data_IF_586745660168
#
_entry.id   IF_586745660168
#
_cell.length_a   1.000
_cell.length_b   1.000
_cell.length_c   1.000
_cell.angle_alpha   90.00
_cell.angle_beta   90.00
_cell.angle_gamma   90.00
#
_symmetry.space_group_name_H-M   'P 1'
#
loop_
_entity.id
_entity.type
_entity.pdbx_description
1 polymer ?
#
# COMPACT_ATOMS: atom_id res chain seq x y z
N UNK A 1 -44.13 -11.68 -38.40
CA UNK A 1 -43.19 -11.06 -37.62
C UNK A 1 -43.10 -11.09 -36.71
N UNK A 2 -41.93 -12.27 -36.45
CA UNK A 2 -41.94 -13.05 -35.53
C UNK A 2 -40.45 -12.01 -34.99
N UNK A 3 -40.85 -11.49 -33.47
CA UNK A 3 -39.76 -10.37 -32.29
C UNK A 3 -38.80 -11.72 -32.25
N UNK A 4 -37.55 -11.82 -32.51
CA UNK A 4 -36.72 -12.34 -32.05
C UNK A 4 -36.42 -11.88 -30.85
N UNK A 5 -36.44 -11.93 -29.45
CA UNK A 5 -36.42 -12.01 -28.41
C UNK A 5 -34.38 -11.74 -28.55
N UNK A 6 -34.05 -10.78 -28.50
CA UNK A 6 -32.25 -10.68 -27.94
C UNK A 6 -32.26 -11.47 -26.73
N UNK A 7 -31.94 -12.56 -26.86
CA UNK A 7 -31.57 -13.35 -25.21
C UNK A 7 -29.92 -12.72 -25.13
N UNK A 8 -29.95 -11.64 -23.73
CA UNK A 8 -29.05 -11.28 -23.27
C UNK A 8 -28.16 -12.58 -22.55
N UNK A 9 -26.77 -11.96 -22.64
CA UNK A 9 -25.79 -13.25 -22.20
C UNK A 9 -26.68 -13.53 -20.59
N UNK A 10 -26.49 -15.41 -20.49
CA UNK A 10 -27.29 -15.91 -19.30
C UNK A 10 -26.70 -15.32 -18.38
N UNK A 11 -27.62 -15.66 -17.52
CA UNK A 11 -27.30 -15.36 -15.79
C UNK A 11 -25.63 -16.01 -15.73
N UNK A 12 -25.39 -17.39 -16.19
CA UNK A 12 -24.48 -17.57 -15.58
C UNK A 12 -22.99 -17.41 -16.67
N UNK A 13 -23.10 -16.48 -17.57
CA UNK A 13 -21.97 -15.80 -18.48
C UNK A 13 -21.97 -14.17 -17.51
N UNK A 14 -22.80 -13.70 -16.98
CA UNK A 14 -22.72 -12.54 -16.10
C UNK A 14 -22.37 -12.74 -15.04
N UNK A 15 -21.86 -14.35 -14.65
CA UNK A 15 -21.71 -14.46 -13.17
C UNK A 15 -19.46 -15.19 -13.37
N UNK A 16 -20.43 -15.69 -14.24
CA UNK A 16 -18.35 -16.05 -14.53
C UNK A 16 -17.27 -15.02 -15.05
N UNK A 17 -18.04 -14.38 -16.29
CA UNK A 17 -17.65 -13.03 -16.51
C UNK A 17 -17.54 -11.98 -15.66
N UNK A 18 -17.94 -11.61 -14.37
CA UNK A 18 -18.10 -10.34 -13.50
C UNK A 18 -16.40 -10.44 -13.41
N UNK A 19 -16.23 -9.21 -12.77
CA UNK A 19 -14.58 -8.98 -12.29
C UNK A 19 -14.89 -9.74 -10.46
N UNK A 20 -15.61 -9.46 -9.87
CA UNK A 20 -15.67 -10.03 -8.84
C UNK A 20 -15.03 -12.01 -8.83
N UNK A 21 -16.19 -12.17 -9.92
CA UNK A 21 -15.83 -13.72 -9.77
C UNK A 21 -14.14 -13.90 -10.14
N UNK A 22 -13.88 -12.93 -11.64
CA UNK A 22 -12.81 -12.98 -11.66
C UNK A 22 -10.97 -13.20 -10.29
N UNK A 23 -11.60 -12.27 -9.69
CA UNK A 23 -10.82 -11.92 -8.77
C UNK A 23 -10.95 -13.05 -7.27
N UNK A 24 -12.25 -13.75 -7.10
CA UNK A 24 -11.75 -14.74 -6.34
C UNK A 24 -11.26 -15.91 -6.84
N UNK A 25 -11.43 -16.07 -7.78
CA UNK A 25 -10.66 -17.07 -8.53
C UNK A 25 -9.34 -16.71 -8.78
N UNK A 26 -8.52 -15.54 -8.78
CA UNK A 26 -7.17 -15.46 -8.80
C UNK A 26 -6.76 -15.74 -7.06
N UNK A 27 -7.82 -14.96 -6.25
CA UNK A 27 -6.93 -15.42 -4.77
C UNK A 27 -7.32 -16.90 -4.35
N UNK A 28 -8.32 -17.85 -5.02
CA UNK A 28 -8.35 -19.49 -5.39
C UNK A 28 -6.94 -19.62 -5.38
N UNK A 29 -6.23 -19.57 -7.14
CA UNK A 29 -5.29 -20.17 -7.73
C UNK A 29 -4.16 -19.80 -6.79
N UNK A 30 -3.96 -18.65 -6.37
CA UNK A 30 -2.58 -18.27 -5.56
C UNK A 30 -2.82 -18.85 -4.20
N UNK A 31 -3.75 -19.24 -3.81
CA UNK A 31 -3.51 -19.88 -2.46
C UNK A 31 -3.16 -21.43 -2.87
N UNK A 32 -3.90 -22.18 -4.20
CA UNK A 32 -3.30 -23.48 -4.34
C UNK A 32 -1.73 -24.04 -5.12
N UNK A 33 -1.37 -22.52 -5.48
CA UNK A 33 -0.07 -22.20 -5.63
C UNK A 33 1.10 -22.44 -4.68
N UNK A 34 0.10 -21.40 -3.40
CA UNK A 34 0.95 -21.62 -2.01
C UNK A 34 0.82 -22.96 -1.60
N UNK A 35 0.11 -24.31 -1.99
CA UNK A 35 -0.02 -24.76 -1.36
C UNK A 35 0.65 -26.13 -1.74
N UNK A 36 1.11 -25.96 -3.19
CA UNK A 36 2.04 -26.70 -3.80
C UNK A 36 3.31 -26.22 -3.27
N UNK A 37 3.79 -25.03 -3.20
CA UNK A 37 5.01 -24.38 -2.90
C UNK A 37 5.11 -25.04 -1.24
N UNK A 38 4.68 -24.82 -0.62
CA UNK A 38 4.42 -25.27 1.04
C UNK A 38 4.26 -26.98 0.97
N UNK A 39 4.19 -27.62 0.39
CA UNK A 39 4.50 -28.76 0.31
C UNK A 39 5.90 -29.46 -0.02
N UNK A 40 6.16 -28.68 -1.31
CA UNK A 40 6.97 -28.71 -1.90
C UNK A 40 8.52 -28.49 -1.01
N UNK A 41 8.43 -27.19 0.27
CA UNK A 41 9.28 -27.16 1.11
C UNK A 41 9.51 -28.23 2.28
N UNK A 42 8.03 -29.06 2.37
CA UNK A 42 7.86 -30.56 3.23
C UNK A 42 7.59 -29.76 4.45
N UNK A 43 6.65 -29.05 4.25
CA UNK A 43 5.87 -28.27 5.76
C UNK A 43 4.31 -28.93 5.18
N UNK A 44 3.67 -29.20 6.51
CA UNK A 44 2.17 -29.39 6.45
C UNK A 44 1.12 -28.37 5.88
N UNK A 45 0.84 -28.24 4.39
CA UNK A 45 0.06 -27.07 4.24
C UNK A 45 -0.69 -27.28 5.03
N UNK A 46 -1.95 -27.78 5.52
CA UNK A 46 -3.07 -27.42 6.61
C UNK A 46 -2.69 -26.83 7.81
N UNK A 47 -1.38 -27.37 8.15
CA UNK A 47 -1.00 -26.51 9.45
C UNK A 47 -0.98 -25.02 9.24
N UNK A 48 0.28 -25.08 8.02
CA UNK A 48 0.43 -23.80 7.58
C UNK A 48 -0.23 -22.66 7.50
N UNK A 49 -1.73 -23.13 6.41
CA UNK A 49 -3.22 -22.23 6.33
C UNK A 49 -3.98 -22.33 7.55
N UNK A 50 -3.77 -22.95 8.18
CA UNK A 50 -4.55 -22.90 9.70
C UNK A 50 -3.70 -21.76 10.51
N UNK A 51 -2.21 -22.16 10.76
CA UNK A 51 -1.18 -21.19 11.74
C UNK A 51 -1.61 -19.92 11.04
N UNK A 52 -1.52 -19.31 9.37
CA UNK A 52 -1.63 -18.40 8.45
C UNK A 52 -3.28 -17.77 9.02
N UNK A 53 -4.04 -18.02 9.68
CA UNK A 53 -5.55 -18.46 9.94
C UNK A 53 -5.78 -17.79 11.34
N UNK A 54 -4.84 -18.59 12.35
CA UNK A 54 -4.95 -18.43 13.83
C UNK A 54 -3.84 -17.38 14.24
N UNK A 55 -3.24 -16.54 12.93
CA UNK A 55 -1.71 -15.92 13.23
C UNK A 55 -2.48 -14.54 12.72
N UNK A 56 -3.60 -14.19 11.75
CA UNK A 56 -4.43 -12.81 11.42
C UNK A 56 -5.56 -12.46 11.93
N UNK A 57 -6.31 -14.11 11.73
CA UNK A 57 -7.86 -12.89 12.22
C UNK A 57 -8.24 -13.56 13.62
N UNK A 58 -8.28 -14.84 14.51
CA UNK A 58 -8.44 -14.93 15.58
C UNK A 58 -7.76 -16.31 15.92
N UNK A 59 -7.29 -16.66 17.37
CA UNK A 59 -6.62 -17.89 17.69
C UNK A 59 -7.66 -18.19 18.54
N UNK A 60 -8.42 -19.58 17.89
CA UNK A 60 -9.44 -20.40 19.00
C UNK A 60 -9.05 -21.04 20.07
N UNK A 61 -7.54 -21.33 19.57
CA UNK A 61 -7.16 -22.61 20.87
C UNK A 61 -6.12 -21.41 21.78
N UNK A 62 -6.37 -20.38 22.07
CA UNK A 62 -5.75 -19.29 23.01
C UNK A 62 -6.33 -19.43 24.22
N UNK A 63 -5.73 -19.38 25.59
CA UNK A 63 -5.90 -19.88 26.90
C UNK A 63 -6.78 -18.39 27.46
N UNK A 64 -6.52 -17.44 27.20
CA UNK A 64 -7.81 -16.34 26.95
C UNK A 64 -8.01 -15.82 26.05
N UNK A 65 -9.57 -14.95 26.21
CA UNK A 65 -10.10 -13.45 25.37
C UNK A 65 -8.95 -12.80 24.55
N UNK A 66 -8.45 -12.52 25.90
CA UNK A 66 -7.31 -11.51 25.48
C UNK A 66 -6.16 -12.10 23.93
N UNK A 67 -5.68 -12.70 24.30
CA UNK A 67 -4.85 -13.88 23.44
C UNK A 67 -5.60 -14.28 22.28
N UNK A 68 -7.17 -14.78 22.22
CA UNK A 68 -7.64 -15.06 21.24
C UNK A 68 -7.86 -14.14 19.83
N UNK A 69 -8.16 -12.71 20.40
CA UNK A 69 -8.19 -11.41 19.73
C UNK A 69 -6.89 -11.04 19.48
N UNK A 70 -5.83 -11.07 19.71
CA UNK A 70 -4.52 -10.56 19.69
C UNK A 70 -4.02 -10.41 18.36
N UNK A 71 -4.57 -11.63 17.20
CA UNK A 71 -4.10 -11.80 15.55
C UNK A 71 -4.82 -10.54 14.90
N UNK A 72 -5.73 -10.93 15.57
CA UNK A 72 -6.59 -9.47 14.57
C UNK A 72 -6.23 -7.68 15.22
N UNK A 73 -5.77 -7.98 15.85
CA UNK A 73 -5.37 -6.49 16.35
C UNK A 73 -3.83 -6.14 15.78
N UNK A 74 -3.23 -7.42 15.30
CA UNK A 74 -1.81 -7.65 15.12
C UNK A 74 -2.20 -7.30 14.15
N UNK A 75 -2.81 -7.98 12.88
CA UNK A 75 -2.86 -7.68 11.26
C UNK A 75 -3.26 -6.16 11.16
N UNK A 76 -4.63 -5.36 11.96
CA UNK A 76 -4.51 -4.21 12.56
C UNK A 76 -3.33 -3.20 11.68
N UNK A 77 -2.51 -3.75 13.12
CA UNK A 77 -0.97 -3.10 13.18
C UNK A 77 -0.05 -3.03 11.93
N UNK A 78 -0.28 -4.43 11.15
CA UNK A 78 0.97 -4.43 10.44
C UNK A 78 0.47 -3.90 8.71
N UNK A 79 -1.15 -3.62 9.04
CA UNK A 79 -1.85 -2.46 8.03
C UNK A 79 -1.84 -1.37 7.91
N UNK A 80 -1.45 -0.62 9.06
CA UNK A 80 -1.08 1.02 9.06
C UNK A 80 -0.21 1.38 7.99
N UNK A 81 1.12 1.18 8.28
CA UNK A 81 2.46 1.16 6.82
C UNK A 81 1.94 1.36 5.71
N UNK A 82 0.70 -0.05 5.37
CA UNK A 82 0.67 -0.46 3.90
C UNK A 82 -0.87 0.39 3.58
N UNK A 83 -1.22 0.70 4.51
CA UNK A 83 -2.81 1.50 3.94
C UNK A 83 -2.22 2.73 3.88
N UNK A 84 -1.72 3.73 4.66
CA UNK A 84 -1.08 5.23 4.55
C UNK A 84 -0.09 4.65 3.09
N UNK A 85 0.97 4.50 2.79
CA UNK A 85 1.95 3.86 1.58
C UNK A 85 0.87 3.30 0.37
N UNK A 86 -0.02 2.95 0.73
CA UNK A 86 -0.75 2.31 -0.93
C UNK A 86 -1.44 3.59 -1.12
N UNK A 87 -2.31 4.27 -0.31
CA UNK A 87 -3.01 5.70 -0.47
C UNK A 87 -2.19 6.66 -1.23
N UNK A 88 -0.82 6.75 -0.63
CA UNK A 88 -0.04 7.66 -1.47
C UNK A 88 0.30 7.13 -3.00
N UNK A 89 0.43 6.41 -2.91
CA UNK A 89 0.62 5.06 -4.02
C UNK A 89 -0.16 5.33 -5.50
N UNK A 90 -1.09 5.06 -4.77
CA UNK A 90 -2.71 5.31 -5.42
C UNK A 90 -3.28 6.48 -6.00
N UNK A 91 -2.38 7.37 -5.49
CA UNK A 91 -2.54 9.24 -6.27
C UNK A 91 -2.15 9.28 -7.07
N UNK A 92 -0.49 8.87 -7.15
CA UNK A 92 -0.02 8.84 -8.28
C UNK A 92 -0.26 8.20 -9.66
N UNK A 93 -1.32 7.09 -9.04
CA UNK A 93 -1.07 6.15 -10.50
C UNK A 93 -3.05 6.78 -10.41
N UNK A 94 -3.57 7.76 -10.00
CA UNK A 94 -4.88 8.19 -10.49
C UNK A 94 -4.29 9.60 -11.21
N UNK A 95 -3.52 9.87 -11.43
CA UNK A 95 -2.58 11.21 -11.96
C UNK A 95 -1.98 10.24 -13.52
N UNK A 96 -2.18 9.14 -13.59
CA UNK A 96 -0.80 8.32 -14.85
C UNK A 96 0.28 8.38 -14.54
N UNK A 97 0.42 8.80 -12.73
CA UNK A 97 2.01 8.88 -12.71
C UNK A 97 2.21 7.19 -12.06
N UNK A 98 3.51 6.47 -12.46
CA UNK A 98 4.26 5.66 -11.88
C UNK A 98 5.47 5.65 -10.83
N UNK A 99 5.02 6.15 -9.21
CA UNK A 99 5.65 6.39 -8.22
C UNK A 99 6.39 5.08 -8.16
N UNK A 100 7.45 4.69 -8.09
CA UNK A 100 8.26 3.72 -7.40
C UNK A 100 9.36 3.97 -6.15
N UNK A 101 9.32 5.30 -5.79
CA UNK A 101 10.10 5.99 -4.78
C UNK A 101 9.70 5.43 -3.49
N UNK A 102 8.70 5.01 -2.95
CA UNK A 102 8.33 4.89 -2.06
C UNK A 102 8.86 4.05 -0.71
N UNK A 103 10.12 3.77 -0.79
CA UNK A 103 10.97 3.09 -0.10
C UNK A 103 11.99 4.41 0.06
N UNK A 104 12.23 5.29 -0.89
CA UNK A 104 13.03 6.45 -0.10
C UNK A 104 12.60 7.58 0.51
N UNK A 105 11.10 7.75 0.25
CA UNK A 105 9.90 8.76 0.65
C UNK A 105 9.61 8.22 1.98
N UNK A 106 9.90 6.62 2.85
CA UNK A 106 9.35 6.62 4.02
C UNK A 106 10.86 6.56 4.50
N UNK A 107 11.35 6.37 4.21
CA UNK A 107 13.15 6.62 4.47
C UNK A 107 13.00 7.62 5.44
N UNK A 108 13.01 9.21 4.01
CA UNK A 108 13.18 10.37 4.05
C UNK A 108 12.30 10.73 5.78
N UNK A 109 11.54 10.73 5.31
CA UNK A 109 9.87 10.92 6.26
C UNK A 109 10.29 10.06 7.81
N UNK A 110 10.84 9.10 7.82
CA UNK A 110 11.29 8.22 9.03
C UNK A 110 12.14 8.95 9.22
N UNK A 111 13.41 9.23 9.01
CA UNK A 111 14.25 10.21 9.78
C UNK A 111 14.01 11.64 9.92
N UNK A 112 13.40 12.44 9.31
CA UNK A 112 12.71 13.19 9.69
C UNK A 112 12.04 13.82 10.84
N UNK A 113 11.28 12.63 10.86
CA UNK A 113 10.43 12.44 12.38
C UNK A 113 11.05 11.67 13.86
N UNK A 114 11.85 11.54 13.74
CA UNK A 114 12.79 10.52 14.23
C UNK A 114 13.74 11.87 15.13
N UNK A 115 14.64 12.56 13.86
CA UNK A 115 15.08 13.50 14.30
C UNK A 115 14.55 14.65 14.78
N UNK A 116 13.34 14.85 14.99
CA UNK A 116 11.69 15.95 15.78
C UNK A 116 12.00 14.84 17.20
N UNK A 117 11.89 13.43 16.81
CA UNK A 117 11.44 12.44 18.37
C UNK A 117 12.64 12.39 19.15
N UNK A 118 14.07 12.81 18.82
CA UNK A 118 14.76 13.01 20.04
C UNK A 118 15.79 13.96 19.95
N UNK A 119 15.83 14.88 19.08
CA UNK A 119 16.30 16.11 19.21
C UNK A 119 15.42 17.32 19.87
N UNK A 120 13.77 17.53 20.12
CA UNK A 120 13.38 18.40 20.84
C UNK A 120 12.39 18.04 22.04
N UNK A 121 12.16 19.06 23.01
CA UNK A 121 11.38 18.40 23.96
C UNK A 121 10.47 19.38 24.16
N UNK A 122 9.03 18.62 23.92
CA UNK A 122 7.76 18.90 23.75
C UNK A 122 6.73 18.39 24.80
N UNK A 123 5.64 19.08 24.84
CA UNK A 123 4.57 18.14 25.78
C UNK A 123 3.95 17.18 24.83
N UNK A 124 3.63 15.87 25.19
CA UNK A 124 2.95 14.93 24.90
C UNK A 124 2.03 15.13 23.39
N UNK A 125 1.31 15.45 22.82
CA UNK A 125 0.67 15.10 21.70
C UNK A 125 1.16 16.15 20.87
N UNK A 126 1.44 17.13 21.20
CA UNK A 126 2.28 18.62 20.48
C UNK A 126 3.63 17.95 20.45
N UNK A 127 4.56 17.13 20.54
CA UNK A 127 5.74 16.53 19.79
C UNK A 127 5.07 15.33 19.05
N UNK A 128 4.55 14.52 18.75
CA UNK A 128 4.28 13.67 17.83
C UNK A 128 3.38 14.29 16.94
N UNK A 129 2.35 15.61 17.35
CA UNK A 129 1.91 16.04 15.82
C UNK A 129 3.29 16.75 14.85
N UNK A 130 4.42 17.28 15.74
CA UNK A 130 5.38 18.24 15.32
C UNK A 130 5.84 17.22 14.18
N UNK A 131 5.96 15.92 14.81
CA UNK A 131 6.73 15.07 13.91
C UNK A 131 6.03 14.09 12.91
N UNK A 132 4.74 14.12 12.92
CA UNK A 132 4.06 13.47 11.82
C UNK A 132 4.29 14.48 11.00
N UNK A 133 4.08 15.95 10.83
CA UNK A 133 4.03 17.13 10.31
C UNK A 133 5.27 17.06 9.50
N UNK A 134 6.56 17.05 10.22
CA UNK A 134 8.04 17.12 9.85
C UNK A 134 8.19 16.61 8.57
N UNK A 135 7.49 14.82 8.60
CA UNK A 135 7.79 14.01 7.91
C UNK A 135 6.81 13.80 6.77
N UNK A 136 5.73 14.28 7.06
CA UNK A 136 4.50 14.64 5.98
C UNK A 136 5.62 15.43 4.97
N UNK A 137 6.27 16.94 5.53
CA UNK A 137 6.72 17.70 4.88
C UNK A 137 8.15 17.28 4.27
N UNK A 138 8.78 16.32 4.52
CA UNK A 138 10.23 15.61 4.02
C UNK A 138 9.29 14.89 3.36
N UNK A 139 9.39 14.37 2.83
CA UNK A 139 8.69 12.93 2.37
C UNK A 139 7.67 13.32 1.08
N UNK A 140 7.10 14.77 1.54
CA UNK A 140 6.45 15.48 0.38
C UNK A 140 7.32 16.13 -0.32
N UNK A 141 8.55 16.53 -0.08
CA UNK A 141 9.55 17.63 -0.74
C UNK A 141 10.70 16.40 -1.63
N UNK A 142 10.54 15.49 -1.03
CA UNK A 142 11.26 14.52 -1.55
C UNK A 142 10.77 13.70 -2.65
N UNK A 143 9.42 13.18 -2.46
CA UNK A 143 8.79 12.96 -3.71
C UNK A 143 8.64 14.04 -4.19
N UNK A 144 8.29 15.26 -4.51
CA UNK A 144 8.54 16.01 -5.38
C UNK A 144 9.41 16.61 -5.95
N UNK A 145 10.24 16.32 -5.76
CA UNK A 145 11.98 15.93 -6.93
C UNK A 145 11.46 15.58 -8.25
N UNK A 146 11.07 13.74 -8.16
CA UNK A 146 10.63 13.41 -9.50
C UNK A 146 9.34 14.31 -10.07
N UNK A 147 8.50 14.52 -9.32
CA UNK A 147 7.01 15.48 -9.80
C UNK A 147 8.18 16.82 -10.39
N UNK A 148 8.51 17.44 -9.89
CA UNK A 148 9.32 18.24 -10.29
C UNK A 148 10.09 18.56 -11.95
N UNK A 149 11.22 17.18 -11.82
CA UNK A 149 11.74 17.13 -13.01
C UNK A 149 11.20 16.47 -13.54
N UNK A 150 9.78 15.60 -13.49
CA UNK A 150 9.50 14.92 -15.13
C UNK A 150 8.56 16.04 -15.27
N UNK A 151 7.83 16.97 -14.60
CA UNK A 151 7.20 18.56 -14.83
C UNK A 151 7.53 19.57 -15.70
N UNK A 152 8.76 19.79 -15.56
CA UNK A 152 10.13 20.93 -16.23
C UNK A 152 10.94 20.17 -17.06
N UNK A 153 11.34 18.91 -16.88
CA UNK A 153 11.77 18.45 -18.36
C UNK A 153 11.80 16.96 -18.89
N UNK A 154 10.53 16.87 -18.92
CA UNK A 154 9.98 15.49 -19.24
C UNK A 154 10.85 14.34 -18.75
N UNK A 155 11.38 14.15 -17.67
CA UNK A 155 12.08 12.92 -17.39
C UNK A 155 11.04 11.94 -16.65
N UNK A 156 12.11 10.71 -17.26
CA UNK A 156 10.53 9.57 -16.57
C UNK A 156 10.89 9.68 -15.38
N UNK A 157 9.74 9.49 -14.32
CA UNK A 157 9.51 9.18 -13.20
C UNK A 157 9.79 7.94 -12.61
N UNK A 158 9.60 7.28 -13.18
CA UNK A 158 9.66 5.81 -12.79
C UNK A 158 11.36 5.67 -12.30
N UNK A 159 12.35 5.76 -13.55
CA UNK A 159 13.59 5.91 -13.00
C UNK A 159 14.18 6.62 -12.11
N UNK A 160 13.75 7.68 -12.22
CA UNK A 160 14.01 9.37 -11.33
C UNK A 160 13.42 8.52 -9.59
N UNK A 161 12.45 7.81 -9.43
CA UNK A 161 12.47 7.35 -8.30
C UNK A 161 12.64 6.33 -7.75
N UNK A 162 13.07 5.08 -8.64
CA UNK A 162 14.21 4.37 -8.28
C UNK A 162 15.66 4.84 -8.02
N UNK A 163 16.02 5.71 -8.97
CA UNK A 163 17.42 6.22 -8.51
C UNK A 163 17.21 7.15 -7.10
N UNK A 164 15.95 7.76 -6.72
CA UNK A 164 15.62 8.45 -5.77
C UNK A 164 15.70 7.18 -4.41
N UNK A 165 15.47 5.86 -4.27
CA UNK A 165 15.20 5.17 -3.46
C UNK A 165 16.81 5.18 -3.32
N UNK A 166 17.82 4.94 -3.91
CA UNK A 166 18.71 4.47 -3.89
C UNK A 166 19.54 5.25 -3.28
N UNK A 167 19.49 6.49 -3.58
CA UNK A 167 19.89 7.92 -2.66
C UNK A 167 19.45 7.93 -1.53
N UNK A 168 18.19 8.17 -1.19
CA UNK A 168 17.89 7.97 0.36
C UNK A 168 18.23 6.72 1.51
N UNK A 169 18.34 5.58 0.47
CA UNK A 169 19.19 4.33 1.54
C UNK A 169 20.67 4.73 1.78
N UNK A 170 21.28 4.94 0.47
CA UNK A 170 23.16 5.04 0.58
C UNK A 170 22.55 6.29 1.84
N UNK A 171 21.78 7.57 1.91
CA UNK A 171 21.67 8.70 2.33
C UNK A 171 21.67 8.04 4.01
N UNK A 172 20.70 7.04 4.17
CA UNK A 172 20.29 6.34 4.84
C UNK A 172 21.83 6.08 6.24
N UNK A 173 22.44 5.66 5.13
CA UNK A 173 23.67 4.97 5.75
C UNK A 173 24.36 5.42 6.18
N UNK A 174 24.81 6.80 5.38
CA UNK A 174 25.57 7.98 6.03
C UNK A 174 24.92 8.43 7.09
N UNK A 175 24.01 8.60 7.09
CA UNK A 175 23.28 9.28 8.30
C UNK A 175 23.83 8.99 9.64
N UNK A 176 23.46 7.43 9.64
CA UNK A 176 23.79 6.51 10.94
C UNK A 176 24.99 6.21 10.64
N UNK A 177 25.97 6.64 10.44
CA UNK A 177 27.40 6.96 11.10
C UNK A 177 28.01 7.95 11.44
N UNK A 178 26.63 8.85 11.32
CA UNK A 178 27.04 10.52 11.89
C UNK A 178 26.89 10.53 13.75
N UNK A 179 27.53 10.83 14.82
CA UNK A 179 27.71 10.88 15.35
C UNK A 179 26.70 11.58 15.90
N UNK A 180 26.11 13.11 15.22
CA UNK A 180 24.84 13.49 15.82
C UNK A 180 23.63 12.28 16.01
N UNK A 181 23.75 11.34 15.06
CA UNK A 181 22.29 10.57 14.84
C UNK A 181 22.79 9.20 15.61
N UNK A 182 24.02 8.87 16.36
CA UNK A 182 24.03 8.04 16.94
C UNK A 182 23.58 7.45 18.28
N UNK A 183 23.60 6.86 19.31
CA UNK A 183 23.09 6.43 20.38
C UNK A 183 24.91 6.83 21.17
N UNK A 184 24.50 7.90 21.68
CA UNK A 184 25.70 8.09 22.99
C UNK A 184 26.33 7.12 23.29
N UNK A 185 27.86 7.27 22.75
CA UNK A 185 28.97 5.85 23.34
C UNK A 185 28.19 4.58 22.74
N UNK A 186 28.18 4.47 21.89
CA UNK A 186 27.95 3.39 20.61
C UNK A 186 28.49 3.03 19.25
N UNK A 187 28.59 2.42 18.88
CA UNK A 187 28.51 2.93 17.56
C UNK A 187 27.79 2.16 16.47
N UNK A 188 26.59 1.56 17.11
CA UNK A 188 25.75 0.91 16.41
C UNK A 188 25.01 1.92 15.14
N UNK A 189 24.95 1.29 14.32
CA UNK A 189 24.14 2.39 12.83
C UNK A 189 22.66 1.96 13.33
N UNK A 190 22.18 2.52 14.03
CA UNK A 190 20.75 2.99 14.77
C UNK A 190 21.14 4.82 14.98
N UNK A 191 19.45 5.13 15.49
CA UNK A 191 19.30 6.33 15.80
C UNK A 191 18.85 6.39 17.11
N UNK A 192 19.27 7.32 18.47
CA UNK A 192 18.83 6.69 19.53
C UNK A 192 17.06 6.93 19.73
N UNK A 193 16.60 6.44 20.27
CA UNK A 193 15.63 6.31 20.85
C UNK A 193 14.76 7.54 20.77
N UNK A 194 13.31 7.23 20.03
CA UNK A 194 12.69 8.60 20.26
C UNK A 194 11.78 8.79 21.68
N UNK A 195 11.79 10.43 22.26
CA UNK A 195 11.25 10.50 23.46
C UNK A 195 9.56 9.87 23.68
N UNK A 196 9.75 9.46 24.61
CA UNK A 196 7.88 9.05 24.66
C UNK A 196 6.87 9.77 24.63
N UNK A 197 7.57 11.00 24.57
CA UNK A 197 6.26 12.23 24.29
C UNK A 197 6.41 12.48 22.77
N UNK A 198 7.19 12.43 21.91
CA UNK A 198 7.24 11.91 20.29
C UNK A 198 6.28 10.40 20.15
N UNK A 199 6.47 9.64 20.59
CA UNK A 199 6.14 8.36 20.38
C UNK A 199 4.17 8.36 20.45
N UNK A 200 4.22 7.17 19.61
CA UNK A 200 2.54 6.88 19.37
C UNK A 200 2.08 6.24 20.12
N UNK A 201 1.11 6.87 21.06
CA UNK A 201 0.66 6.14 22.28
C UNK A 201 0.17 4.85 21.58
N UNK A 202 0.11 3.63 22.43
CA UNK A 202 -0.61 2.37 22.47
C UNK A 202 -1.68 2.96 22.32
N UNK A 203 -2.83 2.21 22.03
CA UNK A 203 -4.27 1.80 22.23
C UNK A 203 -5.17 1.54 23.11
N UNK A 204 -4.26 0.08 23.00
CA UNK A 204 -4.57 -1.12 23.91
C UNK A 204 -3.47 -1.89 24.94
N UNK A 205 -3.78 -2.16 26.29
CA UNK A 205 -2.51 -2.05 26.74
C UNK A 205 -2.08 -3.53 26.61
N UNK A 206 -0.97 -3.89 26.76
CA UNK A 206 -0.28 -5.19 26.78
C UNK A 206 -1.15 -6.65 27.00
N UNK A 207 -1.07 -7.34 26.12
CA UNK A 207 0.00 -7.84 25.30
C UNK A 207 -0.15 -7.23 23.41
N UNK A 208 -1.58 -6.09 23.00
CA UNK A 208 -1.57 -5.85 22.18
C UNK A 208 -0.57 -4.39 21.85
N UNK A 209 0.02 -4.46 20.06
CA UNK A 209 1.17 -3.73 19.61
C UNK A 209 0.20 -2.60 18.72
N UNK A 210 -1.07 -2.68 18.70
CA UNK A 210 -1.49 -2.08 18.25
C UNK A 210 -1.71 -0.08 18.68
N UNK A 211 -1.65 0.91 18.03
CA UNK A 211 -1.22 2.23 18.71
C UNK A 211 -2.09 3.27 17.83
N UNK A 212 -1.86 4.26 18.28
CA UNK A 212 -2.62 5.60 17.86
C UNK A 212 -2.78 5.75 16.36
N UNK A 213 -1.38 5.32 15.31
CA UNK A 213 -1.11 5.30 14.51
C UNK A 213 -2.12 4.92 13.48
N UNK A 214 -3.16 3.73 13.84
CA UNK A 214 -4.37 2.95 13.45
C UNK A 214 -5.06 4.17 12.70
N UNK A 215 -5.37 5.00 14.05
CA UNK A 215 -6.45 6.29 13.56
C UNK A 215 -5.47 6.67 12.66
N UNK A 216 -4.41 7.50 12.52
CA UNK A 216 -3.43 8.50 11.58
C UNK A 216 -3.86 7.50 9.97
N UNK A 217 -3.52 6.10 9.75
CA UNK A 217 -4.18 5.61 8.72
C UNK A 217 -5.39 5.80 8.65
N UNK A 218 -6.93 5.81 9.40
CA UNK A 218 -8.02 6.22 9.09
C UNK A 218 -8.14 7.53 8.50
N UNK A 219 -7.27 8.38 9.53
CA UNK A 219 -7.80 10.38 9.10
C UNK A 219 -6.80 10.27 7.88
N UNK A 220 -5.77 9.86 7.47
CA UNK A 220 -5.28 9.46 6.08
C UNK A 220 -6.30 9.41 5.18
N UNK A 221 -6.55 7.84 5.49
CA UNK A 221 -7.82 7.60 4.35
C UNK A 221 -9.03 8.33 4.17
N UNK A 222 -9.66 9.04 5.32
CA UNK A 222 -10.46 10.39 4.84
C UNK A 222 -10.28 11.20 3.83
N UNK A 223 -8.44 11.29 4.46
CA UNK A 223 -8.32 12.99 3.58
C UNK A 223 -7.95 12.69 2.04
N UNK A 224 -7.78 11.18 1.92
CA UNK A 224 -7.63 11.10 0.20
C UNK A 224 -8.61 10.57 -0.15
N UNK A 225 -10.02 10.17 0.58
CA UNK A 225 -10.94 10.32 -0.18
C UNK A 225 -11.66 11.55 -0.30
N UNK A 226 -11.46 12.28 0.49
CA UNK A 226 -12.17 13.98 0.54
C UNK A 226 -11.02 14.56 -0.52
N UNK A 227 -9.82 14.26 -0.84
CA UNK A 227 -9.18 14.49 -1.55
C UNK A 227 -9.24 14.56 -3.56
N UNK A 228 -9.15 13.27 -3.25
CA UNK A 228 -9.59 12.35 -4.88
C UNK A 228 -11.60 12.90 -4.96
N UNK A 229 -11.88 12.69 -4.16
CA UNK A 229 -13.63 12.42 -4.92
C UNK A 229 -14.28 13.60 -4.08
N UNK A 230 -13.77 14.59 -3.71
CA UNK A 230 -14.73 15.45 -3.26
C UNK A 230 -13.45 17.05 -3.96
N UNK A 231 -12.36 17.20 -3.95
CA UNK A 231 -12.10 18.47 -3.96
C UNK A 231 -11.51 18.50 -5.63
N UNK A 232 -11.51 20.23 -5.73
CA UNK A 232 -11.03 20.25 -7.30
C UNK A 232 -10.11 19.71 -7.73
N UNK A 233 -8.72 19.67 -6.62
CA UNK A 233 -7.84 19.31 -7.29
C UNK A 233 -7.40 17.94 -7.72
N UNK A 234 -8.65 16.83 -6.71
CA UNK A 234 -9.17 15.54 -7.16
C UNK A 234 -9.35 15.53 -8.71
N UNK A 235 -10.44 16.51 -8.89
CA UNK A 235 -10.83 16.19 -10.04
C UNK A 235 -9.85 16.21 -11.34
N UNK A 236 -8.89 17.46 -10.82
CA UNK A 236 -7.84 17.85 -11.91
C UNK A 236 -6.64 16.38 -12.10
N UNK A 237 -6.55 15.82 -10.78
CA UNK A 237 -5.97 14.38 -10.88
C UNK A 237 -6.08 13.95 -11.67
N UNK A 238 -7.43 13.40 -11.55
CA UNK A 238 -8.08 12.57 -12.03
C UNK A 238 -8.04 12.69 -13.80
N UNK A 239 -8.68 14.34 -14.68
CA UNK A 239 -8.86 15.10 -15.56
C UNK A 239 -6.87 14.02 -16.51
N UNK A 240 -5.90 14.58 -15.69
CA UNK A 240 -4.56 14.41 -16.39
C UNK A 240 -4.64 12.96 -16.41
N UNK A 241 -4.77 12.23 -15.64
CA UNK A 241 -4.58 11.22 -15.47
C UNK A 241 -5.65 10.03 -16.92
N UNK A 242 -6.60 10.38 -16.68
CA UNK A 242 -7.58 10.47 -17.92
C UNK A 242 -7.06 10.46 -19.29
N UNK A 243 -6.91 11.54 -19.46
CA UNK A 243 -6.27 12.07 -21.01
C UNK A 243 -5.04 13.61 -20.54
N UNK A 244 -4.00 13.88 -20.46
CA UNK A 244 -3.40 15.13 -20.21
C UNK A 244 -3.27 15.76 -21.50
N UNK A 245 -3.51 15.86 -22.72
CA UNK A 245 -4.23 16.43 -23.72
C UNK A 245 -5.56 17.15 -23.42
N UNK A 246 -6.03 16.69 -23.39
CA UNK A 246 -7.82 16.83 -22.96
C UNK A 246 -7.74 17.78 -21.84
N UNK A 247 -6.61 17.58 -20.74
CA UNK A 247 -7.11 18.01 -19.84
C UNK A 247 -6.21 19.48 -19.97
N UNK A 248 -5.34 19.66 -20.40
CA UNK A 248 -4.50 20.78 -20.94
C UNK A 248 -5.37 22.10 -21.97
N UNK A 249 -6.50 21.35 -23.23
CA UNK A 249 -7.12 21.41 -23.89
C UNK A 249 -8.61 22.69 -22.96
N UNK A 250 -8.67 21.76 -21.95
CA UNK A 250 -9.70 22.72 -20.66
C UNK A 250 -8.92 23.41 -19.23
N UNK A 251 -7.98 23.87 -20.08
CA UNK A 251 -7.04 24.70 -19.01
C UNK A 251 -6.89 24.31 -17.53
N UNK A 252 -6.24 23.22 -17.89
CA UNK A 252 -5.60 22.14 -16.43
C UNK A 252 -4.09 22.63 -16.62
N UNK A 253 -3.10 22.93 -16.26
CA UNK A 253 -1.93 22.69 -16.07
C UNK A 253 -1.22 21.65 -15.55
N UNK A 254 -1.04 20.81 -16.57
CA UNK A 254 -0.62 19.05 -16.12
C UNK A 254 0.99 19.27 -15.61
N UNK A 255 1.59 20.16 -15.84
CA UNK A 255 3.06 20.26 -15.09
C UNK A 255 2.68 20.54 -13.67
N UNK A 256 1.46 21.37 -13.43
CA UNK A 256 1.54 21.65 -11.79
C UNK A 256 0.78 20.41 -11.38
N UNK A 257 0.30 20.02 -11.96
CA UNK A 257 -0.49 19.12 -11.10
C UNK A 257 0.42 17.67 -11.01
N UNK A 258 1.19 17.41 -11.82
CA UNK A 258 2.18 16.00 -11.72
C UNK A 258 2.95 16.77 -10.68
N UNK A 259 3.58 17.58 -10.82
CA UNK A 259 4.46 18.05 -9.41
C UNK A 259 3.81 17.99 -8.22
N UNK A 260 2.64 18.82 -8.30
CA UNK A 260 1.72 18.40 -6.71
C UNK A 260 1.30 17.03 -6.18
N UNK A 261 1.09 15.90 -7.21
CA UNK A 261 0.45 14.52 -7.20
C UNK A 261 1.89 14.32 -6.71
N UNK A 262 2.89 14.18 -6.78
CA UNK A 262 4.37 13.58 -6.66
C UNK A 262 4.35 14.14 -5.05
N UNK A 263 4.36 15.26 -5.11
CA UNK A 263 4.01 16.27 -3.51
C UNK A 263 3.50 15.43 -2.44
N UNK A 264 2.05 15.09 -2.79
CA UNK A 264 1.06 14.74 -2.20
C UNK A 264 1.24 12.95 -2.12
N UNK A 265 1.68 12.20 -3.09
CA UNK A 265 1.78 10.81 -2.76
C UNK A 265 3.30 10.37 -1.51
N UNK A 266 4.23 11.71 -2.03
CA UNK A 266 5.39 11.64 -1.05
C UNK A 266 5.27 11.75 0.41
N UNK A 267 4.23 12.93 0.59
CA UNK A 267 4.24 13.63 1.70
C UNK A 267 2.74 11.81 2.75
N UNK A 268 2.02 11.38 1.81
CA UNK A 268 1.68 9.88 2.56
C UNK A 268 2.87 8.75 3.00
N UNK A 269 3.81 8.88 1.70
CA UNK A 269 4.87 7.81 2.49
C UNK A 269 5.70 8.21 3.19
N UNK A 270 5.65 9.71 3.09
CA UNK A 270 6.56 9.98 4.58
C UNK A 270 5.90 9.70 5.98
N UNK A 271 4.42 10.26 6.36
CA UNK A 271 3.72 9.70 7.22
C UNK A 271 3.77 8.32 7.41
N UNK A 272 3.72 7.62 6.34
CA UNK A 272 3.92 6.25 6.62
C UNK A 272 5.44 5.54 7.41
N UNK A 273 6.48 6.23 7.01
CA UNK A 273 8.23 6.30 7.64
C UNK A 273 7.54 7.05 9.03
N UNK A 274 6.79 7.92 8.98
CA UNK A 274 6.84 8.19 10.46
C UNK A 274 5.83 7.47 11.64
N UNK A 275 5.11 7.07 10.98
CA UNK A 275 4.25 6.06 12.04
C UNK A 275 5.46 4.81 12.02
N UNK A 276 5.65 4.48 11.00
CA UNK A 276 6.92 2.88 11.23
C UNK A 276 8.28 3.35 12.53
N UNK A 277 8.35 4.40 12.28
CA UNK A 277 9.87 5.32 13.15
C UNK A 277 8.89 5.46 14.87
N UNK A 278 8.03 6.26 14.95
CA UNK A 278 6.99 6.71 15.93
C UNK A 278 6.92 5.71 16.73
N UNK A 279 5.79 5.03 16.20
CA UNK A 279 4.82 3.91 16.96
C UNK A 279 5.31 2.61 16.50
N UNK A 280 6.16 1.80 15.43
CA UNK A 280 6.47 0.65 15.65
C UNK A 280 7.91 -0.12 16.01
N UNK A 281 8.72 0.95 15.47
CA UNK A 281 10.33 0.52 15.72
C UNK A 281 10.68 1.34 17.00
N UNK A 282 10.47 2.47 17.13
CA UNK A 282 10.69 3.96 17.98
C UNK A 282 12.13 4.23 17.96
N UNK A 283 12.79 3.94 16.94
CA UNK A 283 14.21 4.38 16.49
C UNK A 283 14.41 4.46 14.98
N UNK A 284 15.39 4.61 14.02
CA UNK A 284 15.17 4.61 12.44
C UNK A 284 16.76 3.60 12.33
N UNK A 285 16.67 1.95 11.89
CA UNK A 285 17.63 1.37 11.15
C UNK A 285 17.73 1.38 9.86
N UNK A 286 19.09 0.57 9.86
CA UNK A 286 19.21 0.93 7.68
C UNK A 286 17.85 -0.04 7.26
N UNK A 287 17.43 -0.98 7.77
CA UNK A 287 16.04 -1.32 7.22
C UNK A 287 14.63 -1.05 7.70
N UNK A 288 14.67 0.08 8.14
CA UNK A 288 13.05 1.53 8.76
C UNK A 288 12.07 0.99 7.73
N UNK A 289 12.47 0.76 6.23
CA UNK A 289 11.33 0.92 5.30
C UNK A 289 11.19 -0.30 4.67
N UNK A 290 12.11 -1.57 5.07
CA UNK A 290 11.82 -2.85 4.44
C UNK A 290 11.36 -2.92 3.25
N UNK A 291 10.31 -3.52 3.32
CA UNK A 291 9.76 -4.26 1.73
C UNK A 291 8.33 -2.75 1.80
N UNK A 292 8.09 -2.49 2.49
CA UNK A 292 6.82 -1.07 2.82
C UNK A 292 6.60 -0.38 1.51
N UNK A 293 7.45 0.06 0.97
CA UNK A 293 7.79 0.92 -0.05
C UNK A 293 6.99 -0.19 -1.77
N UNK A 294 7.46 -1.74 -2.03
CA UNK A 294 7.15 -2.10 -2.64
C UNK A 294 5.93 -2.92 -2.51
N UNK A 295 5.34 -3.27 -1.24
CA UNK A 295 3.66 -3.80 -0.97
C UNK A 295 3.28 -2.73 -0.97
N UNK A 296 3.32 -1.44 -0.95
CA UNK A 296 2.59 -0.42 -0.97
C UNK A 296 1.61 -0.43 -2.49
N UNK A 297 2.90 -0.67 -3.17
CA UNK A 297 2.71 -0.72 -4.75
C UNK A 297 1.87 -1.76 -5.14
N UNK A 298 1.64 -2.84 -4.26
CA UNK A 298 0.92 -3.71 -4.74
C UNK A 298 -0.59 -3.67 -4.15
N UNK A 299 -0.55 -2.75 -2.83
CA UNK A 299 -2.25 -2.66 -1.93
C UNK A 299 -2.58 -2.00 -3.16
N UNK A 300 -1.79 -0.84 -3.54
CA UNK A 300 -2.54 -0.28 -4.60
C UNK A 300 -3.26 -0.45 -5.68
N UNK A 301 -2.54 -1.06 -6.76
CA UNK A 301 -3.08 -1.91 -7.30
C UNK A 301 -4.30 -3.00 -7.71
N UNK A 302 -4.50 -3.91 -5.86
CA UNK A 302 -4.94 -4.09 -5.57
C UNK A 302 -6.48 -3.68 -5.32
N UNK A 303 -6.25 -2.65 -4.79
CA UNK A 303 -7.36 -1.87 -4.14
C UNK A 303 -7.61 -1.01 -5.34
N UNK A 304 -7.16 -0.82 -6.67
CA UNK A 304 -7.26 -0.45 -7.94
C UNK A 304 -7.46 1.27 -7.66
N UNK A 305 -6.57 1.37 -6.76
CA UNK A 305 -6.32 2.81 -6.35
C UNK A 305 -7.43 3.71 -6.64
N UNK A 306 -8.41 2.73 -5.30
CA UNK A 306 -9.70 3.57 -5.25
C UNK A 306 -9.66 3.28 -3.19
N UNK A 307 -10.32 4.35 -3.06
CA UNK A 307 -10.07 4.65 -1.52
C UNK A 307 -10.61 3.22 -0.84
N UNK A 308 -11.58 2.68 -0.93
CA UNK A 308 -11.75 1.96 0.47
C UNK A 308 -11.16 0.31 -0.49
N UNK A 309 -10.73 0.42 -1.62
CA UNK A 309 -9.79 -0.48 -2.25
C UNK A 309 -8.77 -0.77 -1.96
N UNK A 310 -8.22 0.26 -1.90
CA UNK A 310 -6.86 0.18 -1.08
C UNK A 310 -6.56 0.05 0.43
N UNK A 311 -7.72 0.71 1.03
CA UNK A 311 -7.79 0.31 2.17
C UNK A 311 -8.11 -0.99 2.72
N UNK A 312 -8.65 -1.78 2.14
CA UNK A 312 -9.06 -3.50 2.34
C UNK A 312 -7.91 -3.84 1.74
N UNK A 313 -7.11 -3.97 0.66
CA UNK A 313 -6.01 -4.06 0.25
C UNK A 313 -4.87 -4.28 1.24
N UNK A 314 -4.85 -3.24 2.00
CA UNK A 314 -3.99 -2.81 3.06
C UNK A 314 -3.85 -3.59 4.48
N UNK A 315 -5.86 -4.00 4.88
CA UNK A 315 -6.05 -5.22 5.67
C UNK A 315 -5.86 -6.30 5.36
N UNK A 316 -5.62 -6.69 3.86
CA UNK A 316 -5.53 -8.29 3.78
C UNK A 316 -4.15 -8.39 3.74
N UNK A 317 -3.56 -7.34 3.34
CA UNK A 317 -2.10 -7.34 3.23
C UNK A 317 -1.13 -7.60 4.83
N UNK A 318 -1.78 -6.95 5.64
CA UNK A 318 -1.54 -6.51 7.23
C UNK A 318 -2.00 -8.22 7.95
N UNK A 319 -3.31 -8.92 7.51
CA UNK A 319 -3.35 -9.69 7.52
C UNK A 319 -2.22 -11.03 7.32
N UNK A 320 -2.07 -10.79 6.23
CA UNK A 320 -1.28 -11.85 5.45
C UNK A 320 0.34 -11.52 6.27
N UNK A 321 0.58 -10.50 6.63
CA UNK A 321 2.24 -10.34 7.60
C UNK A 321 2.36 -10.81 8.63
N UNK A 322 1.03 -10.64 9.25
CA UNK A 322 1.00 -10.64 10.69
C UNK A 322 0.67 -12.64 10.83
N UNK A 323 -0.11 -13.62 10.10
CA UNK A 323 -0.23 -14.49 9.88
C UNK A 323 1.20 -15.66 9.50
N UNK A 324 2.01 -14.92 8.90
CA UNK A 324 3.16 -15.24 8.20
C UNK A 324 4.02 -15.29 9.26
N UNK A 325 4.33 -14.80 10.26
CA UNK A 325 5.26 -15.03 11.39
C UNK A 325 4.47 -15.93 11.87
N UNK A 326 3.37 -16.29 11.88
CA UNK A 326 2.81 -17.69 12.61
C UNK A 326 2.99 -18.94 12.18
N UNK A 327 3.04 -18.35 10.40
CA UNK A 327 3.65 -19.78 9.65
C UNK A 327 5.15 -20.02 10.22
N UNK A 328 6.14 -18.99 10.13
CA UNK A 328 7.27 -18.65 10.26
C UNK A 328 6.96 -20.23 11.63
N UNK A 329 6.94 -20.09 12.43
CA UNK A 329 6.99 -20.47 13.69
C UNK A 329 6.81 -21.91 13.48
N UNK A 330 6.15 -22.49 12.66
CA UNK A 330 5.42 -23.79 12.11
C UNK A 330 7.05 -24.30 11.05
N UNK A 331 7.62 -23.77 11.08
CA UNK A 331 8.56 -23.86 9.58
C UNK A 331 8.43 -23.23 8.27
N UNK A 332 7.56 -22.87 7.99
CA UNK A 332 6.93 -22.34 6.82
C UNK A 332 8.15 -21.28 6.59
N UNK A 333 9.16 -21.13 5.36
CA UNK A 333 10.11 -19.65 5.41
C UNK A 333 9.26 -18.54 5.23
N UNK A 334 9.72 -17.55 5.86
CA UNK A 334 8.73 -16.15 5.23
C UNK A 334 8.85 -15.44 3.86
N UNK A 335 9.71 -16.09 2.91
CA UNK A 335 9.67 -15.97 1.44
C UNK A 335 8.28 -16.11 0.86
N UNK A 336 7.70 -17.36 1.61
CA UNK A 336 6.97 -18.43 0.75
C UNK A 336 5.35 -17.63 0.87
N UNK A 337 5.33 -16.78 2.27
CA UNK A 337 4.63 -15.77 1.87
C UNK A 337 4.43 -14.72 0.92
N UNK A 338 5.45 -13.63 0.81
CA UNK A 338 6.10 -13.25 -0.09
C UNK A 338 5.95 -13.28 -1.94
N UNK A 339 6.06 -14.51 -2.02
CA UNK A 339 5.57 -15.39 -3.29
C UNK A 339 4.11 -15.72 -3.21
N UNK A 340 3.18 -16.06 -2.37
CA UNK A 340 1.82 -16.01 -2.09
C UNK A 340 1.29 -14.38 -2.48
N UNK A 341 1.97 -13.39 -1.34
CA UNK A 341 1.39 -12.06 -2.14
C UNK A 341 2.08 -11.82 -3.64
N UNK A 342 2.59 -12.26 -3.55
CA UNK A 342 3.06 -11.44 -5.62
C UNK A 342 2.08 -12.28 -6.43
N UNK A 343 1.78 -13.97 -5.95
CA UNK A 343 0.83 -14.38 -7.09
C UNK A 343 -0.29 -13.85 -6.96
N UNK A 344 -1.04 -13.67 -5.96
CA UNK A 344 -2.16 -13.12 -5.84
C UNK A 344 -2.42 -11.94 -6.64
N UNK A 345 -1.10 -10.89 -6.22
CA UNK A 345 -0.94 -9.44 -7.19
C UNK A 345 -1.24 -9.61 -8.34
N UNK A 346 -0.18 -10.46 -9.46
CA UNK A 346 0.12 -10.71 -10.40
C UNK A 346 -1.44 -11.27 -10.63
N UNK A 347 -1.81 -12.06 -10.17
CA UNK A 347 -3.39 -12.54 -10.71
C UNK A 347 -4.54 -11.77 -10.89
N UNK A 348 -4.09 -10.94 -9.71
CA UNK A 348 -5.26 -9.34 -9.66
C UNK A 348 -5.01 -8.62 -10.56
N UNK A 349 -3.87 -8.28 -10.66
CA UNK A 349 -3.44 -7.15 -11.53
C UNK A 349 -3.63 -7.37 -13.13
N UNK A 350 -3.05 -8.87 -13.41
CA UNK A 350 -3.71 -9.14 -14.82
C UNK A 350 -4.75 -10.05 -14.62
N UNK A 351 -6.06 -9.49 -14.75
CA UNK A 351 -7.26 -10.52 -15.26
C UNK A 351 -7.37 -10.94 -16.09
N UNK A 352 -7.01 -10.11 -17.72
CA UNK A 352 -7.24 -10.85 -18.68
C UNK A 352 -6.51 -12.36 -18.77
N UNK A 353 -5.13 -12.50 -18.04
CA UNK A 353 -4.54 -13.98 -18.08
C UNK A 353 -5.50 -14.89 -17.02
N UNK A 354 -6.00 -14.23 -16.10
CA UNK A 354 -6.59 -15.46 -15.27
C UNK A 354 -8.09 -16.01 -16.49
N UNK A 355 -8.46 -15.32 -17.46
CA UNK A 355 -9.86 -15.29 -18.17
C UNK A 355 -9.11 -16.05 -19.14
N UNK A 356 -7.88 -16.11 -19.92
CA UNK A 356 -7.45 -16.70 -21.01
C UNK A 356 -7.27 -18.17 -20.84
N UNK A 357 -6.44 -18.00 -19.10
CA UNK A 357 -5.93 -19.53 -18.43
C UNK A 357 -7.59 -20.65 -18.51
N UNK A 358 -8.56 -19.90 -18.52
CA UNK A 358 -9.60 -19.97 -17.43
C UNK A 358 -10.84 -20.60 -18.56
N UNK A 359 -10.18 -19.60 -20.11
CA UNK A 359 -11.43 -19.51 -20.91
C UNK A 359 -12.57 -19.20 -20.76
N UNK A 360 -12.77 -17.94 -19.72
CA UNK A 360 -13.89 -16.82 -19.07
C UNK A 360 -14.16 -16.43 -20.02
N UNK A 361 -15.56 -15.83 -20.27
CA UNK A 361 -15.95 -15.16 -21.02
C UNK A 361 -16.18 -13.59 -20.58
N UNK A 362 -15.76 -13.10 -21.74
CA UNK A 362 -15.14 -11.28 -22.05
C UNK A 362 -16.58 -10.75 -21.92
N UNK A 363 -17.45 -10.52 -20.79
CA UNK A 363 -18.79 -9.80 -20.64
C UNK A 363 -18.97 -8.15 -21.36
N UNK A 364 -17.78 -7.75 -21.34
CA UNK A 364 -17.63 -6.43 -22.19
C UNK A 364 -17.24 -6.23 -23.52
N UNK A 365 -16.49 -7.25 -24.07
CA UNK A 365 -16.87 -7.83 -25.13
C UNK A 365 -17.78 -8.10 -25.83
N UNK A 366 -18.50 -9.00 -25.48
CA UNK A 366 -20.01 -9.42 -25.36
C UNK A 366 -20.65 -8.36 -25.77
N UNK A 367 -20.82 -7.19 -24.70
CA UNK A 367 -21.91 -6.16 -24.46
C UNK A 367 -21.40 -5.37 -25.43
N UNK A 368 -20.13 -5.08 -26.07
CA UNK A 368 -19.75 -4.05 -26.86
C UNK A 368 -20.33 -4.48 -28.60
N UNK A 369 -20.19 -5.97 -28.67
CA UNK A 369 -20.36 -6.61 -30.27
C UNK A 369 -21.74 -6.73 -30.69
N UNK A 370 -22.66 -6.69 -28.99
CA UNK A 370 -24.25 -6.73 -28.66
C UNK A 370 -25.17 -5.65 -29.73
N UNK A 371 -23.74 -4.17 -29.02
CA UNK A 371 -24.24 -2.71 -29.01
C UNK A 371 -23.89 -2.08 -30.74
N UNK A 372 -23.06 -2.65 -31.48
CA UNK A 372 -22.45 -2.77 -33.20
C UNK A 372 -23.38 -3.33 -33.53
N UNK A 373 -24.09 -4.58 -33.40
CA UNK A 373 -24.89 -5.50 -34.26
C UNK A 373 -25.73 -4.62 -34.60
N UNK A 374 -26.84 -4.03 -32.72
CA UNK A 374 -27.81 -3.11 -33.25
C UNK A 374 -27.92 -1.98 -33.73
N UNK A 375 -26.63 -1.02 -33.81
CA UNK A 375 -26.24 0.05 -34.51
C UNK A 375 -26.24 -0.49 -36.60
N UNK A 376 -26.02 -1.27 -36.74
CA UNK A 376 -26.04 -1.94 -38.29
C UNK A 376 -27.29 -2.31 -38.41
N UNK A 377 -28.19 -2.79 -37.61
CA UNK A 377 -29.32 -3.12 -37.89
C UNK A 377 -30.41 -1.91 -38.40
N UNK A 378 -30.18 -0.67 -37.76
CA UNK A 378 -30.46 0.65 -37.65
C UNK A 378 -30.50 1.46 -38.64
N UNK A 379 -29.08 0.92 -39.65
CA UNK A 379 -28.72 1.53 -41.21
C UNK A 379 -29.50 1.35 -42.07
#
# INVERSE_FOLDING_TARGET
>A
MSARRSNGPGIATRVFGSQWFVSVLAVLIAFAIGAILIALSGASVADAYYAMFRGSIVDPNAANAVRMIKPLTDSLFYSIPLIISGLGLALGFRAGLFNIGGKGQIIVGALAAVWVGFSLNLPPVLHTLVALLVAIVAGGLYGGIAGVLKAKTGANEVIVTIMLNSIATLGLGYTLTQKAWQVPGTNQPVTPKVAESAALARLLPAPFKLHVGFVVALVALVAFWWLIERSTLGFQIRAVGANAAAARTAGISVERITAITMVLSGAFLGLAGANEALGTIGYVSRDVAGSIGFDAITVALLGRNKTWGTFGAGLLFGAFKAGGYTMQAKGVPIDMILILQSVIVLLIAAPALVRWLFRLPDVRALAANTRKGNADEHK
#
